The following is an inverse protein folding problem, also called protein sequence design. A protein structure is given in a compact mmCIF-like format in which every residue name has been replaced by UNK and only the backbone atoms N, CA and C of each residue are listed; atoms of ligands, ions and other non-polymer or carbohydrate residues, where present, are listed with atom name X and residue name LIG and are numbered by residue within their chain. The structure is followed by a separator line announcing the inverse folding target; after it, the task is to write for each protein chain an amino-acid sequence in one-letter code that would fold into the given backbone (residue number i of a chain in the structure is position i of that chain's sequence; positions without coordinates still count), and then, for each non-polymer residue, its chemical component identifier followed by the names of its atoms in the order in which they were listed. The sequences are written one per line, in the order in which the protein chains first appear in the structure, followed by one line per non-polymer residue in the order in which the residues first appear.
data_IF_190582272538
#
_entry.id   IF_190582272538
#
_cell.length_a   1.000
_cell.length_b   1.000
_cell.length_c   1.000
_cell.angle_alpha   90.00
_cell.angle_beta   90.00
_cell.angle_gamma   90.00
#
_symmetry.space_group_name_H-M   'P 1'
#
loop_
_entity.id
_entity.type
_entity.pdbx_description
1 polymer ?
#
# COMPACT_ATOMS: atom_id res chain seq x y z
N UNK A 1 0.64 -10.64 -8.58
CA UNK A 1 0.52 -10.13 -7.31
C UNK A 1 1.94 -11.02 -6.82
N UNK A 2 3.31 -9.43 -6.74
CA UNK A 2 3.83 -10.49 -6.99
C UNK A 2 4.92 -9.78 -5.06
N UNK A 3 5.76 -10.49 -4.47
CA UNK A 3 6.42 -9.51 -4.08
C UNK A 3 8.12 -9.95 -4.38
N UNK A 4 8.84 -8.66 -4.28
CA UNK A 4 10.21 -8.85 -4.73
C UNK A 4 11.21 -9.36 -3.11
N UNK A 5 12.15 -9.88 -4.26
CA UNK A 5 12.75 -10.51 -3.25
C UNK A 5 14.22 -10.71 -4.00
N UNK A 6 14.96 -9.65 -3.16
CA UNK A 6 16.50 -9.32 -4.43
C UNK A 6 17.60 -9.92 -3.50
N UNK A 7 18.68 -10.40 -3.93
CA UNK A 7 19.93 -10.96 -3.50
C UNK A 7 20.72 -9.66 -3.88
N UNK A 8 21.36 -9.31 -2.70
CA UNK A 8 22.18 -8.67 -2.81
C UNK A 8 23.81 -8.40 -1.93
N UNK A 9 23.93 -9.87 -2.11
CA UNK A 9 25.55 -10.35 -1.49
C UNK A 9 26.86 -9.30 -1.71
N UNK A 10 27.67 -9.02 -1.65
CA UNK A 10 28.85 -8.54 -1.58
C UNK A 10 29.89 -9.72 -1.61
N UNK A 11 29.93 -9.93 -3.31
CA UNK A 11 31.18 -10.98 -3.17
C UNK A 11 32.67 -10.49 -3.82
N UNK A 12 33.26 -10.95 -2.69
CA UNK A 12 35.21 -10.62 -2.76
C UNK A 12 35.23 -11.88 -2.70
N UNK A 13 36.16 -12.51 -3.98
CA UNK A 13 37.13 -13.23 -4.35
C UNK A 13 38.18 -13.41 -3.34
N UNK A 14 38.51 -14.18 -1.85
CA UNK A 14 40.19 -13.71 -1.82
C UNK A 14 40.03 -13.27 -0.10
N UNK A 15 40.64 -14.72 0.45
CA UNK A 15 41.28 -14.84 2.02
C UNK A 15 40.85 -13.30 2.57
N UNK A 16 40.21 -13.13 2.78
CA UNK A 16 39.78 -12.01 4.19
C UNK A 16 38.64 -11.43 4.40
N UNK A 17 37.70 -11.93 4.25
CA UNK A 17 36.07 -11.45 4.72
C UNK A 17 36.19 -12.05 6.36
N UNK A 18 36.26 -11.53 7.04
CA UNK A 18 35.97 -10.88 8.20
C UNK A 18 35.02 -9.47 8.28
N UNK A 19 34.11 -9.41 8.73
CA UNK A 19 33.13 -7.91 9.74
C UNK A 19 34.30 -7.58 10.79
N UNK A 20 35.26 -8.24 10.85
CA UNK A 20 35.68 -8.32 12.13
C UNK A 20 36.56 -7.38 13.14
N UNK A 21 36.28 -6.05 12.78
CA UNK A 21 36.84 -4.75 13.45
C UNK A 21 36.16 -3.69 12.77
N UNK A 22 35.08 -3.13 12.06
CA UNK A 22 35.14 -2.04 10.99
C UNK A 22 33.62 -1.74 10.64
N UNK A 23 32.77 -0.68 10.99
CA UNK A 23 31.41 -0.23 10.99
C UNK A 23 31.50 0.07 9.66
N UNK A 24 30.24 -0.32 8.83
CA UNK A 24 30.36 -0.07 7.33
C UNK A 24 29.92 1.24 6.74
N UNK A 25 29.77 1.52 4.96
CA UNK A 25 29.28 2.21 4.86
C UNK A 25 29.08 1.71 3.23
N UNK A 26 27.50 2.04 3.11
CA UNK A 26 26.82 1.66 1.71
C UNK A 26 25.80 2.90 1.57
N UNK A 27 26.63 3.82 0.55
CA UNK A 27 25.59 5.15 0.29
C UNK A 27 26.35 6.52 1.03
N UNK A 28 26.71 7.39 -0.38
CA UNK A 28 27.50 8.88 0.35
C UNK A 28 26.10 9.34 1.01
N UNK A 29 25.05 9.06 2.31
CA UNK A 29 24.10 10.19 2.49
C UNK A 29 23.91 9.57 3.95
N UNK A 30 23.06 9.96 4.48
CA UNK A 30 22.60 9.50 6.04
C UNK A 30 21.69 8.76 6.21
N UNK A 31 21.17 8.53 4.73
CA UNK A 31 19.65 7.57 4.48
C UNK A 31 18.98 8.76 4.57
N UNK A 32 18.88 9.56 4.62
CA UNK A 32 18.03 10.94 4.77
C UNK A 32 17.51 12.07 3.32
N UNK A 33 17.92 11.25 2.15
CA UNK A 33 17.87 11.91 0.58
C UNK A 33 16.62 11.64 0.31
N UNK A 34 16.26 13.10 -0.38
CA UNK A 34 14.52 12.42 -0.82
C UNK A 34 14.72 11.77 -1.77
N UNK A 35 13.71 10.26 -1.77
CA UNK A 35 14.34 9.24 -2.75
C UNK A 35 13.36 9.75 -4.00
N UNK A 36 14.41 9.68 -5.03
CA UNK A 36 13.87 9.75 -6.57
C UNK A 36 12.59 9.49 -6.75
N UNK A 37 11.67 9.84 -7.11
CA UNK A 37 10.17 10.14 -7.41
C UNK A 37 10.61 10.24 -9.14
N UNK A 38 9.21 10.36 -10.20
CA UNK A 38 8.98 10.12 -11.34
C UNK A 38 9.40 11.50 -12.04
N UNK A 39 10.61 11.47 -12.60
CA UNK A 39 10.91 12.69 -13.14
C UNK A 39 12.34 13.36 -12.50
N UNK A 40 12.72 12.73 -11.91
CA UNK A 40 13.81 13.11 -10.97
C UNK A 40 15.49 12.66 -11.85
N UNK A 41 16.27 13.11 -11.67
CA UNK A 41 17.56 12.84 -12.77
C UNK A 41 18.56 13.17 -11.63
N UNK A 42 19.87 12.00 -12.19
CA UNK A 42 21.01 12.37 -11.70
C UNK A 42 21.79 12.20 -13.13
N UNK A 43 22.43 13.33 -12.27
CA UNK A 43 23.68 13.62 -13.83
C UNK A 43 24.51 13.53 -13.61
N UNK A 44 25.60 12.33 -13.35
CA UNK A 44 26.91 11.85 -13.43
C UNK A 44 27.52 12.33 -14.45
N UNK A 45 27.55 12.88 -15.42
CA UNK A 45 28.15 13.10 -16.43
C UNK A 45 29.46 13.84 -16.21
N UNK A 46 29.91 14.58 -14.75
CA UNK A 46 30.92 14.89 -13.97
C UNK A 46 31.90 13.46 -13.72
N UNK A 47 31.75 12.34 -13.21
CA UNK A 47 32.32 11.23 -13.41
C UNK A 47 32.53 11.50 -11.97
N UNK A 48 31.50 12.16 -10.82
CA UNK A 48 31.92 12.16 -9.50
C UNK A 48 31.58 10.99 -8.99
N UNK A 49 30.62 9.62 -9.51
CA UNK A 49 30.58 8.53 -9.05
C UNK A 49 31.15 7.27 -9.82
N UNK A 50 31.86 6.39 -9.69
CA UNK A 50 32.10 5.16 -10.63
C UNK A 50 31.00 4.50 -11.33
N UNK A 51 30.85 4.67 -12.49
CA UNK A 51 30.20 3.71 -13.73
C UNK A 51 29.74 4.62 -14.95
N UNK A 52 28.48 4.97 -15.84
CA UNK A 52 28.70 5.59 -16.59
C UNK A 52 28.70 7.10 -16.48
N UNK A 53 28.97 8.05 -17.54
CA UNK A 53 28.73 9.44 -17.81
C UNK A 53 27.66 9.56 -17.93
N UNK A 54 26.32 9.60 -17.63
CA UNK A 54 25.37 9.55 -18.17
C UNK A 54 24.50 10.70 -17.16
N UNK A 55 23.52 10.92 -17.73
CA UNK A 55 22.03 12.04 -16.75
C UNK A 55 20.98 10.35 -16.26
N UNK A 56 21.22 9.92 -15.18
CA UNK A 56 20.07 9.12 -15.27
C UNK A 56 18.89 9.50 -14.94
N UNK A 57 17.50 9.34 -15.56
CA UNK A 57 16.35 9.60 -15.22
C UNK A 57 15.52 8.34 -14.57
N UNK A 58 14.96 8.93 -13.44
CA UNK A 58 14.31 7.94 -12.70
C UNK A 58 12.81 7.41 -13.18
N UNK A 59 12.81 6.49 -14.01
CA UNK A 59 11.71 5.75 -13.97
C UNK A 59 10.42 5.99 -12.97
N UNK A 60 9.20 5.40 -13.16
CA UNK A 60 8.15 5.38 -12.85
C UNK A 60 7.97 4.33 -11.28
N UNK A 61 8.16 4.52 -10.48
CA UNK A 61 9.06 3.36 -9.24
C UNK A 61 7.44 4.26 -8.32
N UNK A 62 6.79 3.14 -7.07
CA UNK A 62 6.58 3.58 -6.00
C UNK A 62 7.05 4.33 -5.05
N UNK A 63 6.18 5.69 -4.67
CA UNK A 63 7.07 6.41 -3.86
C UNK A 63 7.31 5.51 -2.52
N UNK A 64 8.86 5.80 -2.11
CA UNK A 64 8.83 4.75 -0.46
C UNK A 64 8.37 6.04 0.34
N UNK A 65 7.71 4.74 1.08
CA UNK A 65 7.23 5.93 2.26
C UNK A 65 8.16 5.99 3.62
N UNK A 66 9.13 5.27 3.76
CA UNK A 66 10.12 5.26 4.69
C UNK A 66 11.79 5.18 3.63
N UNK A 67 12.87 5.59 5.05
CA UNK A 67 14.29 5.07 4.15
C UNK A 67 14.04 2.81 4.73
N UNK A 68 14.77 2.38 3.47
CA UNK A 68 15.23 0.96 3.57
C UNK A 68 15.83 1.14 4.72
N UNK A 69 15.54 -0.43 5.85
CA UNK A 69 15.87 -0.41 7.20
C UNK A 69 16.21 -1.86 7.25
N UNK A 70 17.05 -2.22 8.33
CA UNK A 70 17.05 -3.81 8.60
C UNK A 70 16.39 -4.34 8.88
N UNK A 71 16.10 -5.87 8.81
CA UNK A 71 14.39 -6.52 8.98
C UNK A 71 15.06 -7.06 10.86
N UNK A 72 16.07 -6.01 11.66
CA UNK A 72 15.89 -6.02 13.15
C UNK A 72 14.75 -4.80 13.21
N UNK A 73 15.47 -3.83 12.74
CA UNK A 73 14.97 -2.40 12.73
C UNK A 73 13.26 -2.45 12.65
N UNK A 74 12.91 -3.27 11.70
CA UNK A 74 11.44 -3.14 11.06
C UNK A 74 10.93 -3.89 11.99
N UNK A 75 11.21 -5.56 12.72
CA UNK A 75 10.66 -5.53 13.70
C UNK A 75 10.42 -5.24 15.35
N UNK A 76 11.13 -3.78 15.38
CA UNK A 76 11.06 -3.17 16.24
C UNK A 76 9.72 -1.80 15.55
N UNK A 77 9.14 -1.81 15.02
CA UNK A 77 8.22 -0.95 14.47
C UNK A 77 6.88 -1.31 15.12
N UNK A 78 5.99 -0.66 15.33
CA UNK A 78 4.66 -1.06 15.51
C UNK A 78 4.06 -1.77 14.30
N UNK A 79 3.25 -2.81 14.32
CA UNK A 79 3.01 -3.59 13.66
C UNK A 79 2.03 -2.90 12.51
N UNK A 80 1.78 -2.00 12.82
CA UNK A 80 0.54 -1.13 11.79
C UNK A 80 1.72 -0.31 10.84
N UNK A 81 3.18 -0.41 11.63
CA UNK A 81 4.21 0.53 10.37
C UNK A 81 5.26 -0.63 9.50
N UNK A 82 4.75 -2.05 9.73
CA UNK A 82 5.36 -2.70 9.45
C UNK A 82 5.20 -3.49 8.14
N UNK A 83 3.88 -2.64 7.41
CA UNK A 83 3.50 -2.86 6.10
C UNK A 83 3.73 -1.29 5.18
N UNK A 84 4.05 -1.48 4.33
CA UNK A 84 4.28 -0.52 3.39
C UNK A 84 5.22 -0.24 2.30
N UNK A 85 5.53 1.17 1.61
CA UNK A 85 5.75 0.76 0.54
C UNK A 85 7.56 1.57 0.63
N UNK A 86 8.03 0.67 1.44
CA UNK A 86 9.74 0.31 1.43
C UNK A 86 10.26 -0.39 1.65
N UNK A 87 11.44 -0.44 1.16
CA UNK A 87 12.81 -2.15 1.71
C UNK A 87 12.78 -2.33 3.37
N UNK A 88 13.42 -3.75 3.53
CA UNK A 88 13.19 -4.11 4.66
C UNK A 88 14.58 -5.35 4.36
N UNK A 89 16.06 -4.81 4.90
CA UNK A 89 17.21 -5.34 4.57
C UNK A 89 17.32 -6.25 5.51
N UNK A 90 17.85 -7.47 5.05
CA UNK A 90 18.34 -9.14 5.88
C UNK A 90 19.99 -9.21 5.69
N UNK A 91 20.84 -8.47 6.71
CA UNK A 91 22.27 -8.44 6.64
C UNK A 91 22.66 -10.32 6.86
N UNK A 92 22.06 -10.47 7.44
CA UNK A 92 21.97 -12.18 7.63
C UNK A 92 22.55 -12.86 6.38
N UNK A 93 21.36 -13.01 5.58
CA UNK A 93 21.21 -13.40 4.01
C UNK A 93 21.63 -12.61 2.89
N UNK A 94 21.35 -11.48 3.14
CA UNK A 94 21.67 -10.67 1.79
C UNK A 94 20.79 -10.68 1.30
N UNK A 95 19.68 -10.98 1.45
CA UNK A 95 18.33 -10.31 0.96
C UNK A 95 17.55 -8.87 1.57
N UNK A 96 17.66 -8.24 0.13
CA UNK A 96 15.96 -7.48 0.29
C UNK A 96 14.60 -7.49 0.02
N UNK A 97 13.69 -7.03 1.16
CA UNK A 97 12.51 -7.34 0.60
C UNK A 97 11.86 -6.52 0.31
N UNK A 98 10.70 -6.49 -0.46
CA UNK A 98 9.77 -5.58 -0.76
C UNK A 98 8.62 -5.42 0.73
N UNK A 99 8.14 -4.37 1.77
CA UNK A 99 7.39 -4.57 2.74
C UNK A 99 5.74 -4.50 2.23
N UNK A 100 5.37 -4.44 0.99
CA UNK A 100 4.18 -4.51 0.61
C UNK A 100 3.97 -5.27 -0.64
N UNK A 101 2.50 -5.57 -0.78
CA UNK A 101 2.52 -6.41 -2.04
C UNK A 101 2.54 -5.60 -3.58
N UNK A 102 3.13 -6.08 -4.24
CA UNK A 102 3.50 -5.44 -5.87
C UNK A 102 2.47 -6.03 -6.56
N UNK A 103 1.62 -4.59 -7.30
CA UNK A 103 0.62 -5.21 -8.26
C UNK A 103 1.69 -5.06 -9.97
N UNK A 104 1.12 -5.31 -10.56
CA UNK A 104 1.21 -5.78 -12.31
C UNK A 104 1.17 -4.37 -12.78
N UNK A 105 2.59 -3.69 -13.45
CA UNK A 105 3.05 -2.87 -13.98
C UNK A 105 3.85 -1.97 -12.65
N UNK A 106 3.70 -2.41 -11.41
CA UNK A 106 4.80 -1.35 -10.73
C UNK A 106 5.85 -1.76 -10.61
N UNK A 107 6.72 -1.24 -10.37
CA UNK A 107 8.09 -1.15 -10.09
C UNK A 107 8.62 -0.67 -9.00
N UNK A 108 9.53 -0.74 -8.18
CA UNK A 108 11.13 -0.45 -7.18
C UNK A 108 12.02 -0.39 -7.20
N UNK A 109 11.94 0.75 -6.75
CA UNK A 109 14.14 1.36 -7.09
C UNK A 109 14.72 0.88 -5.73
N UNK A 110 15.76 0.46 -5.86
CA UNK A 110 17.14 -0.53 -4.70
C UNK A 110 18.22 0.04 -4.91
N UNK A 111 18.64 1.38 -4.89
CA UNK A 111 20.01 1.62 -5.00
C UNK A 111 20.92 0.78 -4.33
N UNK A 112 22.00 0.42 -5.02
CA UNK A 112 22.99 -0.67 -4.66
C UNK A 112 24.59 0.65 -4.94
N UNK A 113 25.14 0.73 -3.78
CA UNK A 113 26.46 1.75 -3.68
C UNK A 113 27.17 0.73 -3.98
N UNK A 114 28.59 1.63 -4.82
CA UNK A 114 29.41 0.88 -4.81
C UNK A 114 30.73 0.61 -3.62
N UNK A 115 31.01 -0.48 -3.88
CA UNK A 115 31.99 -0.83 -2.41
C UNK A 115 33.34 -0.53 -2.33
N UNK A 116 33.59 0.61 -1.77
CA UNK A 116 34.90 1.40 -1.96
C UNK A 116 36.07 0.73 -1.27
N UNK A 117 37.31 0.31 -1.77
CA UNK A 117 38.43 -0.47 -1.32
C UNK A 117 38.72 0.92 -0.69
N UNK A 118 39.66 1.41 0.69
CA UNK A 118 40.29 2.24 1.23
C UNK A 118 41.14 2.09 1.30
N UNK A 119 42.35 3.26 1.40
CA UNK A 119 43.56 3.14 0.97
C UNK A 119 44.29 2.50 1.56
N UNK A 120 43.98 1.95 3.01
CA UNK A 120 44.29 1.06 4.45
C UNK A 120 44.93 -0.14 3.68
N UNK A 121 43.54 -0.55 2.79
CA UNK A 121 44.21 -2.10 2.09
C UNK A 121 44.98 -2.46 1.24
N UNK A 122 44.71 -1.15 0.06
CA UNK A 122 45.50 -1.18 -0.75
C UNK A 122 47.17 -1.48 -0.67
N UNK A 123 47.33 -0.90 0.23
CA UNK A 123 48.78 -0.57 0.45
C UNK A 123 49.23 -1.67 1.22
N UNK A 124 48.82 -2.58 1.97
CA UNK A 124 49.26 -3.36 2.37
C UNK A 124 48.86 -4.87 2.63
N UNK A 125 47.76 -5.19 1.43
CA UNK A 125 46.76 -6.73 1.45
C UNK A 125 47.38 -6.98 -0.10
N UNK A 126 46.96 -5.90 -1.12
CA UNK A 126 47.05 -6.12 -2.65
C UNK A 126 48.37 -5.82 -3.81
N UNK A 127 48.32 -6.44 -4.42
CA UNK A 127 49.74 -6.19 -5.57
C UNK A 127 48.94 -6.70 -7.27
N UNK A 128 47.99 -5.95 -6.94
CA UNK A 128 47.20 -6.38 -8.25
C UNK A 128 46.10 -5.11 -8.77
N UNK A 129 45.17 -5.30 -9.69
CA UNK A 129 43.67 -4.83 -9.81
C UNK A 129 42.54 -5.44 -9.07
N UNK A 130 41.89 -4.69 -8.72
CA UNK A 130 40.26 -4.89 -8.29
C UNK A 130 39.57 -5.02 -9.08
N UNK A 131 38.50 -5.91 -9.10
CA UNK A 131 37.37 -5.85 -9.56
C UNK A 131 36.28 -5.74 -8.64
N UNK A 132 35.37 -4.51 -8.48
CA UNK A 132 34.02 -4.86 -8.09
C UNK A 132 33.04 -5.28 -9.08
N UNK A 133 31.89 -6.02 -8.33
CA UNK A 133 30.97 -6.62 -9.67
C UNK A 133 29.72 -6.46 -8.44
N UNK A 134 28.61 -6.34 -8.40
CA UNK A 134 26.98 -6.29 -8.28
C UNK A 134 27.05 -7.47 -9.34
N UNK A 135 26.34 -8.81 -8.62
CA UNK A 135 25.17 -9.82 -9.21
C UNK A 135 23.82 -9.78 -8.13
N UNK A 136 22.64 -8.72 -9.08
CA UNK A 136 22.06 -8.67 -8.93
C UNK A 136 20.81 -10.22 -9.09
N UNK A 137 20.17 -10.66 -8.39
CA UNK A 137 18.97 -11.93 -8.88
C UNK A 137 18.10 -11.09 -8.53
N UNK A 138 16.54 -11.31 -9.06
CA UNK A 138 15.37 -10.55 -8.46
C UNK A 138 14.84 -11.76 -8.56
N UNK A 139 13.78 -12.53 -7.62
CA UNK A 139 13.12 -13.16 -7.41
C UNK A 139 11.59 -12.25 -7.15
N UNK A 140 10.84 -12.84 -8.07
CA UNK A 140 9.31 -12.43 -7.49
C UNK A 140 8.24 -13.75 -7.28
N UNK A 141 7.91 -13.61 -6.34
CA UNK A 141 6.81 -14.43 -5.69
C UNK A 141 5.58 -14.17 -5.41
N UNK A 142 4.83 -14.85 -6.10
CA UNK A 142 2.83 -14.88 -5.69
C UNK A 142 3.09 -15.11 -4.43
N UNK A 143 1.56 -14.35 -3.69
CA UNK A 143 0.71 -14.81 -2.57
C UNK A 143 0.94 -16.54 -2.39
N UNK A 144 0.77 -16.80 -3.07
CA UNK A 144 -0.21 -18.21 -2.99
C UNK A 144 1.47 -18.93 -2.51
N UNK A 145 2.53 -19.06 -3.34
CA UNK A 145 3.81 -19.52 -3.28
C UNK A 145 4.81 -19.05 -2.74
N UNK A 146 4.20 -18.06 -1.91
CA UNK A 146 5.39 -17.45 -0.96
C UNK A 146 6.33 -18.10 0.10
N UNK A 147 5.64 -19.18 0.27
CA UNK A 147 6.19 -20.17 1.43
C UNK A 147 7.84 -21.23 0.75
N UNK A 148 7.60 -20.77 -1.14
CA UNK A 148 8.74 -21.50 -1.26
C UNK A 148 9.96 -21.15 -1.27
N UNK A 149 9.98 -19.87 -0.69
CA UNK A 149 11.27 -18.77 -0.10
C UNK A 149 11.51 -19.33 1.45
N UNK A 150 10.88 -19.90 2.33
CA UNK A 150 10.90 -19.92 3.49
C UNK A 150 12.23 -21.04 3.74
N UNK A 151 12.87 -22.35 3.18
CA UNK A 151 14.03 -22.96 3.43
C UNK A 151 15.22 -22.38 3.39
N UNK A 152 15.18 -20.95 2.67
CA UNK A 152 16.83 -20.20 2.85
C UNK A 152 16.76 -18.80 3.41
N UNK A 153 15.47 -18.76 4.00
CA UNK A 153 15.19 -17.42 4.79
C UNK A 153 15.28 -17.26 5.94
N UNK A 154 15.25 -15.96 6.52
CA UNK A 154 15.66 -15.34 8.06
C UNK A 154 13.93 -16.09 8.49
N UNK A 155 14.40 -16.81 9.69
CA UNK A 155 13.42 -17.03 11.12
C UNK A 155 12.07 -16.09 11.27
N UNK A 156 12.38 -14.62 10.41
CA UNK A 156 10.63 -14.06 10.38
C UNK A 156 10.46 -13.43 9.41
N UNK A 157 11.16 -14.39 8.05
CA UNK A 157 10.09 -14.13 6.79
C UNK A 157 8.95 -14.71 6.99
N UNK A 158 9.12 -15.92 7.31
CA UNK A 158 7.29 -16.56 7.73
C UNK A 158 6.14 -15.76 7.95
N UNK A 159 6.35 -14.56 9.09
CA UNK A 159 5.82 -13.51 9.56
C UNK A 159 5.96 -12.61 8.80
N UNK A 160 6.44 -12.18 8.32
CA UNK A 160 6.33 -11.19 7.05
C UNK A 160 6.01 -11.15 6.31
N UNK A 161 5.87 -12.51 5.29
CA UNK A 161 4.97 -13.25 4.30
C UNK A 161 3.68 -13.06 4.30
N UNK A 162 3.51 -13.59 5.71
CA UNK A 162 2.14 -13.54 6.32
C UNK A 162 1.47 -12.72 6.58
N UNK A 163 2.22 -11.46 7.13
CA UNK A 163 1.35 -10.02 7.24
C UNK A 163 1.58 -8.69 6.16
N UNK A 164 2.69 -9.77 4.84
CA UNK A 164 2.37 -8.97 3.76
C UNK A 164 0.56 -9.52 2.84
N UNK A 165 0.57 -11.02 3.07
CA UNK A 165 -0.57 -11.43 2.67
C UNK A 165 -1.85 -11.13 3.01
N UNK A 166 -2.06 -11.15 4.40
CA UNK A 166 -2.91 -10.24 5.01
C UNK A 166 -3.27 -8.46 4.77
N UNK A 167 -2.29 -7.93 4.07
CA UNK A 167 -2.08 -6.53 4.24
C UNK A 167 -2.38 -6.15 6.05
N UNK A 168 -1.66 -7.00 6.93
CA UNK A 168 -1.74 -6.56 8.56
C UNK A 168 -0.70 -7.82 9.02
N UNK A 169 0.39 -7.01 10.01
CA UNK A 169 1.25 -8.00 10.80
C UNK A 169 0.30 -8.50 12.22
N UNK A 170 -0.70 -8.42 12.72
CA UNK A 170 -1.26 -8.42 13.52
C UNK A 170 -2.17 -9.25 13.39
N UNK A 171 -1.87 -10.86 13.67
CA UNK A 171 -2.59 -11.91 13.66
C UNK A 171 -3.63 -11.98 14.25
N UNK A 172 -4.75 -11.55 14.30
CA UNK A 172 -6.20 -11.36 14.97
C UNK A 172 -6.63 -12.55 15.20
N UNK A 173 -6.06 -13.43 14.91
CA UNK A 173 -6.98 -15.11 14.86
C UNK A 173 -8.00 -15.25 13.87
N UNK A 174 -8.28 -14.25 12.88
CA UNK A 174 -9.34 -14.29 12.07
C UNK A 174 -8.09 -14.94 10.48
N UNK A 175 -9.73 -15.54 10.03
CA UNK A 175 -9.39 -16.43 8.61
C UNK A 175 -8.16 -15.36 7.55
N UNK A 176 -7.39 -16.18 6.93
CA UNK A 176 -6.36 -15.68 6.06
C UNK A 176 -7.61 -15.26 4.58
N UNK A 177 -7.18 -13.81 4.14
CA UNK A 177 -8.03 -13.36 2.99
C UNK A 177 -7.73 -14.21 1.58
N UNK A 178 -7.03 -15.37 1.49
CA UNK A 178 -7.32 -16.70 0.46
C UNK A 178 -8.44 -17.80 0.55
N UNK A 179 -9.19 -18.00 2.06
CA UNK A 179 -9.72 -18.80 2.36
C UNK A 179 -10.89 -17.77 2.67
N UNK A 180 -11.94 -18.49 1.53
CA UNK A 180 -13.75 -18.16 1.89
C UNK A 180 -14.21 -18.69 3.45
N UNK A 181 -14.08 -17.48 3.98
CA UNK A 181 -14.74 -18.03 5.62
C UNK A 181 -16.32 -17.69 5.79
N UNK A 182 -17.37 -18.41 6.59
CA UNK A 182 -19.05 -17.62 6.98
C UNK A 182 -18.42 -16.83 7.99
N UNK A 183 -19.29 -15.51 7.81
CA UNK A 183 -19.66 -14.46 9.08
C UNK A 183 -19.20 -14.54 10.36
N UNK A 184 -19.70 -15.95 10.83
CA UNK A 184 -19.36 -16.62 12.05
C UNK A 184 -17.45 -16.63 12.63
N UNK A 185 -16.46 -16.87 11.40
CA UNK A 185 -15.57 -17.31 11.98
C UNK A 185 -14.67 -16.35 12.18
N UNK A 186 -15.21 -14.84 11.77
CA UNK A 186 -14.75 -13.41 11.96
C UNK A 186 -14.99 -13.04 13.69
N UNK A 187 -14.21 -12.60 13.74
CA UNK A 187 -13.97 -11.29 15.40
C UNK A 187 -13.52 -10.08 14.78
N UNK A 188 -14.59 -8.85 14.10
CA UNK A 188 -14.25 -7.78 14.00
C UNK A 188 -13.43 -7.09 15.19
N UNK A 189 -13.99 -6.91 16.45
CA UNK A 189 -13.27 -5.97 17.68
C UNK A 189 -11.53 -6.04 18.04
N UNK A 190 -11.43 -7.89 17.20
CA UNK A 190 -9.86 -8.03 16.96
C UNK A 190 -9.29 -7.67 15.71
N UNK A 191 -10.40 -7.26 14.58
CA UNK A 191 -8.96 -6.96 13.58
C UNK A 191 -8.97 -5.43 13.55
N UNK A 192 -7.34 -5.47 12.80
CA UNK A 192 -6.90 -4.20 12.38
C UNK A 192 -7.72 -3.27 11.50
N UNK A 193 -7.28 -2.25 11.18
CA UNK A 193 -7.78 -1.07 9.58
C UNK A 193 -6.74 -1.67 8.99
N UNK A 194 -7.21 -1.48 7.94
CA UNK A 194 -6.71 -2.23 6.46
C UNK A 194 -6.43 -3.51 6.35
N UNK A 195 -6.77 -4.43 7.63
CA UNK A 195 -6.36 -5.64 6.80
C UNK A 195 -7.73 -6.13 6.02
N UNK A 196 -6.98 -7.43 5.17
CA UNK A 196 -7.70 -8.08 4.04
C UNK A 196 -8.38 -9.16 4.68
N UNK A 197 -9.50 -9.30 3.95
CA UNK A 197 -10.22 -10.88 4.54
C UNK A 197 -11.41 -11.56 3.35
N UNK A 198 -11.35 -12.67 3.41
CA UNK A 198 -12.56 -12.99 2.50
C UNK A 198 -13.65 -13.44 3.19
N UNK A 199 -15.14 -13.02 3.23
CA UNK A 199 -16.60 -13.33 4.05
C UNK A 199 -17.31 -13.36 3.09
N UNK A 200 -18.08 -15.02 3.00
CA UNK A 200 -19.17 -15.35 1.90
C UNK A 200 -18.87 -14.58 0.48
N UNK A 201 -17.97 -15.36 0.07
CA UNK A 201 -17.77 -15.00 -1.29
C UNK A 201 -17.23 -13.63 -1.87
N UNK A 202 -17.40 -13.35 -0.86
CA UNK A 202 -16.58 -11.78 -1.28
C UNK A 202 -15.21 -11.33 -0.12
N UNK A 203 -14.49 -10.39 -0.77
CA UNK A 203 -13.01 -9.97 -0.45
C UNK A 203 -13.43 -8.63 0.31
N UNK A 204 -13.48 -8.46 1.13
CA UNK A 204 -13.23 -7.01 2.11
C UNK A 204 -12.18 -6.22 2.74
N UNK A 205 -11.88 -5.11 2.94
CA UNK A 205 -10.72 -4.50 3.76
C UNK A 205 -11.60 -4.01 4.81
N UNK A 206 -11.23 -4.38 6.22
CA UNK A 206 -11.22 -3.60 7.52
C UNK A 206 -11.09 -2.25 7.48
N UNK A 207 -11.85 -1.41 7.61
CA UNK A 207 -11.80 0.22 7.56
C UNK A 207 -11.71 0.85 8.93
N UNK A 208 -12.60 0.35 9.96
CA UNK A 208 -12.28 0.89 11.48
C UNK A 208 -13.22 0.13 12.27
N UNK A 209 -13.05 0.02 13.43
CA UNK A 209 -14.05 0.48 14.58
C UNK A 209 -14.91 1.35 14.62
N UNK A 210 -15.99 1.41 14.65
CA UNK A 210 -17.01 2.10 15.19
C UNK A 210 -17.34 2.38 16.26
N UNK A 211 -17.14 1.50 16.95
CA UNK A 211 -17.76 1.46 18.60
C UNK A 211 -18.87 0.84 18.75
N UNK A 212 -19.33 0.71 19.78
CA UNK A 212 -20.73 0.21 19.75
C UNK A 212 -20.55 -1.63 19.42
N UNK A 213 -19.82 -1.94 19.30
CA UNK A 213 -20.02 -3.34 17.99
C UNK A 213 -20.12 -3.24 16.36
N UNK A 214 -19.75 -1.83 15.86
CA UNK A 214 -20.46 -1.45 14.38
C UNK A 214 -18.50 -1.17 13.98
N UNK A 215 -18.67 -1.70 12.94
CA UNK A 215 -17.14 -1.76 12.08
C UNK A 215 -17.71 -1.38 10.54
N UNK A 216 -16.52 -0.80 10.20
CA UNK A 216 -16.87 -0.13 8.91
C UNK A 216 -16.27 -0.89 7.64
N UNK A 217 -16.32 -2.09 6.81
CA UNK A 217 -15.87 -2.42 6.12
C UNK A 217 -16.43 -2.21 4.65
N UNK A 218 -14.97 -2.77 3.36
CA UNK A 218 -15.55 -1.82 2.09
C UNK A 218 -15.06 -3.00 1.09
N UNK A 219 -15.34 -3.39 0.15
CA UNK A 219 -15.05 -4.32 -1.11
C UNK A 219 -13.80 -3.92 -1.29
N UNK A 220 -12.94 -4.89 -1.53
CA UNK A 220 -11.34 -4.86 -1.47
C UNK A 220 -11.16 -4.03 -3.18
N UNK A 221 -11.90 -5.00 -4.22
CA UNK A 221 -11.75 -4.38 -5.69
C UNK A 221 -13.24 -3.17 -6.52
N UNK A 222 -12.96 -2.67 -6.91
CA UNK A 222 -14.06 -1.99 -7.44
C UNK A 222 -14.98 -2.55 -8.60
N UNK A 223 -16.05 -2.31 -8.26
CA UNK A 223 -17.20 -2.61 -9.02
C UNK A 223 -16.61 -2.16 -10.87
N UNK A 224 -16.61 -2.99 -11.50
CA UNK A 224 -15.98 -1.67 -12.98
C UNK A 224 -17.01 -1.13 -13.72
N UNK A 225 -17.35 -0.73 -15.02
CA UNK A 225 -17.94 -0.43 -15.92
C UNK A 225 -19.12 0.23 -15.44
N UNK A 226 -19.16 1.02 -13.96
CA UNK A 226 -20.34 1.67 -13.54
C UNK A 226 -19.91 3.03 -13.40
N UNK A 227 -21.43 4.08 -13.83
CA UNK A 227 -20.83 5.19 -14.24
C UNK A 227 -21.13 6.23 -12.48
N UNK A 228 -20.71 7.06 -12.17
CA UNK A 228 -21.15 8.05 -10.72
C UNK A 228 -22.63 8.35 -10.90
N UNK A 229 -23.11 8.38 -12.05
CA UNK A 229 -24.48 8.61 -11.88
C UNK A 229 -25.40 7.02 -11.68
N UNK A 230 -24.88 6.03 -11.96
CA UNK A 230 -25.39 4.67 -11.62
C UNK A 230 -25.60 3.85 -10.38
N UNK A 231 -24.31 4.66 -9.52
CA UNK A 231 -23.57 4.23 -8.30
C UNK A 231 -24.65 3.88 -7.39
N UNK A 232 -25.95 4.36 -7.23
CA UNK A 232 -26.61 3.73 -6.06
C UNK A 232 -27.72 2.39 -6.63
N UNK A 233 -27.94 2.70 -7.79
CA UNK A 233 -28.26 1.67 -8.52
C UNK A 233 -27.73 0.18 -8.59
N UNK A 234 -26.30 0.28 -8.45
CA UNK A 234 -25.14 -1.10 -8.49
C UNK A 234 -25.11 -1.27 -7.05
N UNK A 235 -25.17 -0.02 -6.54
CA UNK A 235 -25.05 -0.55 -4.71
C UNK A 235 -26.11 -1.45 -3.98
N UNK A 236 -27.15 -1.17 -4.77
CA UNK A 236 -28.73 -1.62 -4.26
C UNK A 236 -28.48 -3.21 -5.10
N UNK A 237 -28.29 -3.31 -6.35
CA UNK A 237 -28.49 -4.58 -7.13
C UNK A 237 -27.00 -5.55 -6.24
N UNK A 238 -26.01 -4.75 -5.83
CA UNK A 238 -24.86 -5.78 -5.19
C UNK A 238 -25.07 -6.02 -4.07
N UNK A 239 -25.64 -5.32 -3.27
CA UNK A 239 -25.88 -5.46 -1.92
C UNK A 239 -26.85 -6.61 -1.92
N UNK A 240 -27.90 -7.23 -2.84
CA UNK A 240 -29.08 -7.61 -2.86
C UNK A 240 -28.23 -9.56 -2.74
N UNK A 241 -27.22 -9.39 -4.17
CA UNK A 241 -26.63 -10.41 -3.68
C UNK A 241 -25.84 -11.27 -2.75
N UNK A 242 -25.36 -10.56 -1.74
CA UNK A 242 -24.60 -10.66 -0.83
C UNK A 242 -25.41 -11.86 0.17
N UNK A 243 -24.40 -12.85 0.56
CA UNK A 243 -24.90 -13.97 1.64
C UNK A 243 -26.31 -13.10 2.80
N UNK A 244 -27.17 -13.92 3.09
CA UNK A 244 -28.53 -13.56 3.53
C UNK A 244 -27.64 -13.05 5.22
N UNK A 245 -26.76 -13.79 5.83
CA UNK A 245 -25.83 -14.03 7.09
C UNK A 245 -25.29 -12.55 7.05
N UNK A 246 -24.75 -11.99 5.77
CA UNK A 246 -23.86 -10.96 6.02
C UNK A 246 -24.90 -9.57 5.37
N UNK A 247 -26.38 -10.10 4.79
CA UNK A 247 -27.17 -8.67 4.90
C UNK A 247 -27.71 -8.80 6.48
N UNK A 248 -27.89 -9.60 7.12
CA UNK A 248 -28.24 -9.34 8.52
C UNK A 248 -27.38 -8.98 9.55
N UNK A 249 -26.37 -8.64 9.31
CA UNK A 249 -25.22 -8.20 10.17
C UNK A 249 -25.39 -6.41 9.92
N UNK A 250 -25.67 -6.07 8.46
CA UNK A 250 -25.39 -4.67 7.68
C UNK A 250 -26.43 -3.63 8.79
N UNK A 251 -25.77 -2.72 9.11
CA UNK A 251 -26.31 -1.48 9.92
C UNK A 251 -26.81 -0.73 8.83
N UNK A 252 -28.04 0.04 9.27
CA UNK A 252 -28.94 0.86 8.70
C UNK A 252 -27.60 2.11 8.95
N UNK A 253 -27.59 2.87 7.74
CA UNK A 253 -27.19 4.33 7.37
C UNK A 253 -27.92 5.48 6.80
N UNK A 254 -27.70 6.59 6.62
CA UNK A 254 -28.65 7.30 6.39
C UNK A 254 -29.09 6.87 4.59
N UNK A 255 -30.86 7.50 4.35
CA UNK A 255 -31.42 7.00 2.99
C UNK A 255 -30.79 8.07 1.90
N UNK A 256 -30.68 9.44 2.73
CA UNK A 256 -29.63 10.43 1.55
C UNK A 256 -28.61 10.49 2.06
N UNK A 257 -27.37 11.62 1.20
CA UNK A 257 -26.27 11.68 1.85
C UNK A 257 -26.68 13.40 1.77
N UNK A 258 -26.07 14.48 2.55
CA UNK A 258 -25.92 15.71 2.29
C UNK A 258 -24.52 16.20 2.18
N UNK A 259 -23.88 15.75 0.61
CA UNK A 259 -22.38 15.30 0.19
C UNK A 259 -21.72 16.86 0.31
N UNK A 260 -22.43 18.17 -0.16
CA UNK A 260 -22.03 19.12 -0.54
C UNK A 260 -21.42 19.09 -1.81
N UNK A 261 -20.09 19.94 -1.97
CA UNK A 261 -19.71 19.68 -3.42
C UNK A 261 -18.16 21.40 -3.68
N UNK A 262 -17.23 20.29 -3.55
CA UNK A 262 -16.13 20.86 -3.80
C UNK A 262 -15.11 20.75 -5.01
N UNK A 263 -14.68 22.06 -5.49
CA UNK A 263 -13.53 21.57 -6.76
C UNK A 263 -12.00 21.35 -6.67
N UNK A 264 -12.12 20.48 -7.83
CA UNK A 264 -10.44 19.99 -7.67
C UNK A 264 -9.03 20.64 -7.22
N UNK A 265 -9.25 21.83 -7.60
CA UNK A 265 -8.04 22.76 -7.43
C UNK A 265 -7.96 23.13 -6.57
N UNK A 266 -9.46 23.71 -5.97
CA UNK A 266 -9.19 24.24 -4.36
C UNK A 266 -9.28 23.29 -3.04
N UNK A 267 -8.74 22.15 -3.08
CA UNK A 267 -8.36 21.16 -2.17
C UNK A 267 -6.89 21.41 -2.18
N UNK A 268 -6.46 21.60 -0.81
CA UNK A 268 -5.02 21.69 -0.45
C UNK A 268 -5.18 19.73 0.25
N UNK A 269 -3.87 18.80 0.11
CA UNK A 269 -3.15 17.50 0.57
C UNK A 269 -2.22 17.95 1.48
N UNK A 270 -2.31 16.84 2.33
CA UNK A 270 -0.70 16.85 3.41
C UNK A 270 -0.24 15.19 3.02
N UNK A 271 1.23 15.13 3.81
CA UNK A 271 1.10 14.05 3.47
C UNK A 271 1.83 12.98 2.48
N UNK A 272 1.76 13.49 1.32
CA UNK A 272 2.17 13.21 0.15
C UNK A 272 1.43 13.61 -1.09
N UNK A 273 1.80 13.92 -2.39
CA UNK A 273 1.14 13.91 -3.47
C UNK A 273 -0.63 13.51 -3.70
N UNK A 274 -1.38 14.29 -3.53
CA UNK A 274 -3.00 14.03 -3.81
C UNK A 274 -3.34 12.82 -2.47
N UNK A 275 -2.98 12.67 -1.33
CA UNK A 275 -2.74 12.39 -0.31
C UNK A 275 -4.22 12.59 0.87
N UNK A 276 -3.89 13.37 1.52
CA UNK A 276 -5.15 13.61 2.54
C UNK A 276 -5.43 14.59 2.23
N UNK A 277 -6.78 15.56 2.04
CA UNK A 277 -7.23 16.64 2.25
C UNK A 277 -7.36 17.25 3.44
N UNK A 278 -6.45 18.95 3.38
CA UNK A 278 -6.79 19.06 4.68
C UNK A 278 -7.30 20.55 5.04
N UNK A 279 -8.03 20.99 4.02
CA UNK A 279 -8.93 22.38 4.04
C UNK A 279 -10.08 21.75 3.52
N UNK A 280 -11.20 20.77 3.80
CA UNK A 280 -12.36 20.57 3.39
C UNK A 280 -12.98 21.42 4.51
N UNK A 281 -14.12 22.18 3.82
CA UNK A 281 -14.99 22.71 5.09
C UNK A 281 -16.56 22.52 4.79
N UNK A 282 -17.42 22.55 5.74
CA UNK A 282 -18.95 22.83 5.37
C UNK A 282 -19.43 21.13 5.12
N UNK A 283 -20.35 21.08 4.16
CA UNK A 283 -21.36 20.26 3.61
C UNK A 283 -20.25 18.70 3.27
N UNK A 284 -19.60 19.32 2.80
CA UNK A 284 -18.09 18.46 2.40
C UNK A 284 -17.27 17.79 3.55
N UNK A 285 -17.21 18.43 4.53
CA UNK A 285 -16.16 18.39 5.07
C UNK A 285 -17.42 17.21 6.64
N UNK A 286 -18.46 17.27 6.91
CA UNK A 286 -19.34 16.67 7.61
C UNK A 286 -19.70 15.68 6.85
N UNK A 287 -19.48 15.06 5.55
CA UNK A 287 -20.46 13.75 4.85
C UNK A 287 -19.26 13.07 5.36
N UNK A 288 -19.53 12.33 6.78
CA UNK A 288 -18.95 11.30 7.22
C UNK A 288 -20.42 10.28 7.56
N UNK A 289 -20.07 9.19 7.08
CA UNK A 289 -21.34 7.74 7.48
C UNK A 289 -20.92 7.29 8.55
N UNK A 290 -22.40 7.27 9.24
CA UNK A 290 -22.17 7.02 10.28
C UNK A 290 -23.70 5.89 10.47
N UNK A 291 -23.50 5.22 11.39
CA UNK A 291 -24.63 4.52 11.72
C UNK A 291 -25.89 5.31 12.30
N UNK A 292 -27.15 5.52 11.43
CA UNK A 292 -28.31 5.83 11.78
C UNK A 292 -29.71 4.95 11.71
N UNK A 293 -29.74 4.70 13.27
CA UNK A 293 -30.91 4.13 13.41
C UNK A 293 -32.59 4.09 12.78
N UNK A 294 -32.77 5.57 11.74
CA UNK A 294 -34.15 6.30 11.48
C UNK A 294 -33.73 6.17 9.42
N UNK A 295 -32.65 5.19 9.24
CA UNK A 295 -32.06 4.97 7.84
C UNK A 295 -32.65 3.29 7.18
N UNK A 296 -31.33 2.94 6.68
CA UNK A 296 -31.87 1.83 5.96
C UNK A 296 -30.44 0.76 5.88
N UNK A 297 -30.50 -0.34 6.45
CA UNK A 297 -29.36 -1.15 6.25
C UNK A 297 -28.75 -1.46 4.52
N UNK A 298 -28.25 -0.98 3.96
CA UNK A 298 -27.61 -0.64 2.95
C UNK A 298 -26.60 -0.92 2.65
N UNK A 299 -25.49 -1.13 1.45
CA UNK A 299 -24.31 -0.71 1.12
C UNK A 299 -24.20 0.87 0.65
N UNK A 300 -23.40 1.69 0.84
CA UNK A 300 -22.96 3.02 0.00
C UNK A 300 -21.39 3.25 -0.44
N UNK A 301 -21.28 4.57 -0.98
CA UNK A 301 -20.17 4.64 -1.61
C UNK A 301 -19.34 5.58 -0.82
N UNK A 302 -18.02 6.04 0.20
CA UNK A 302 -17.33 6.58 0.97
C UNK A 302 -17.33 7.98 -0.27
N UNK A 303 -17.37 9.42 1.09
CA UNK A 303 -17.67 10.26 0.45
C UNK A 303 -15.36 10.87 0.88
N UNK A 304 -15.67 12.27 0.45
CA UNK A 304 -13.76 12.70 0.43
C UNK A 304 -13.72 12.61 1.78
N UNK A 305 -14.67 12.93 2.76
CA UNK A 305 -14.77 13.53 4.09
C UNK A 305 -13.94 11.70 4.75
N UNK A 306 -14.65 10.67 4.59
CA UNK A 306 -14.78 9.60 4.94
C UNK A 306 -13.43 9.05 3.99
N UNK A 307 -12.89 9.28 3.10
CA UNK A 307 -11.52 9.04 2.70
C UNK A 307 -10.78 9.19 3.61
N UNK A 308 -10.65 10.72 3.57
CA UNK A 308 -9.43 11.58 4.02
C UNK A 308 -9.35 11.34 5.55
N UNK A 309 -10.26 10.63 6.17
CA UNK A 309 -10.76 10.19 7.59
C UNK A 309 -9.85 9.06 8.00
N UNK A 310 -10.25 8.01 6.90
CA UNK A 310 -9.41 6.88 6.82
C UNK A 310 -8.49 6.61 6.61
N UNK A 311 -7.81 7.58 5.90
CA UNK A 311 -6.37 7.69 4.97
C UNK A 311 -5.34 8.23 6.31
N UNK A 312 -3.88 6.85 6.55
CA UNK A 312 -2.84 7.58 6.83
C UNK A 312 -2.44 6.08 7.97
N UNK A 313 -1.11 6.28 8.95
CA UNK A 313 -0.52 5.25 9.57
C UNK A 313 -1.43 4.76 10.76
N UNK A 314 -1.96 3.22 10.29
CA UNK A 314 -2.75 2.65 11.02
C UNK A 314 -4.43 2.87 11.23
N UNK A 315 -4.64 3.34 9.92
CA UNK A 315 -5.99 3.82 9.52
C UNK A 315 -6.32 2.57 8.24
N UNK A 316 -7.52 2.86 7.89
CA UNK A 316 -8.29 1.74 6.36
C UNK A 316 -7.57 1.78 5.60
N UNK A 317 -6.77 2.85 4.95
CA UNK A 317 -6.04 2.76 3.90
C UNK A 317 -4.60 3.37 4.36
N UNK A 318 -3.70 2.61 5.16
CA UNK A 318 -2.59 3.36 5.69
C UNK A 318 -1.44 3.79 4.40
N UNK A 319 -1.61 3.68 3.36
CA UNK A 319 -0.72 4.56 2.43
C UNK A 319 -1.49 4.11 0.96
N UNK A 320 -0.59 5.09 -0.23
CA UNK A 320 -1.44 4.88 -1.73
C UNK A 320 -1.85 3.15 -1.73
N UNK A 321 -0.55 2.72 -2.10
CA UNK A 321 -1.18 1.48 -2.45
C UNK A 321 -2.44 0.49 -1.92
N UNK A 322 -2.49 0.82 -0.78
CA UNK A 322 -3.70 0.18 0.17
C UNK A 322 -4.90 0.96 -0.07
N UNK A 323 -4.97 2.33 -0.76
CA UNK A 323 -5.97 2.97 -0.91
C UNK A 323 -6.72 2.67 -2.48
N UNK A 324 -5.75 2.11 -3.16
CA UNK A 324 -6.31 1.83 -4.63
C UNK A 324 -4.73 1.61 -5.32
N UNK A 325 -5.30 0.48 -6.39
CA UNK A 325 -4.38 0.49 -7.80
C UNK A 325 -5.00 0.19 -9.23
N UNK A 326 -4.26 -0.18 -9.94
CA UNK A 326 -4.63 -0.70 -11.34
C UNK A 326 -5.43 -1.56 -11.14
N UNK A 327 -4.71 -2.72 -10.35
CA UNK A 327 -5.30 -3.76 -9.92
C UNK A 327 -6.70 -4.12 -9.04
N UNK A 328 -6.79 -2.97 -8.43
CA UNK A 328 -8.31 -2.96 -7.83
C UNK A 328 -9.27 -1.84 -8.54
N UNK A 329 -8.75 -0.84 -9.12
CA UNK A 329 -9.29 -0.32 -9.82
C UNK A 329 -9.34 1.65 -9.54
N UNK A 330 -9.89 2.23 -10.16
CA UNK A 330 -10.41 3.52 -9.99
C UNK A 330 -11.31 3.41 -9.62
N UNK A 331 -12.28 4.41 -8.16
CA UNK A 331 -13.30 4.10 -7.47
C UNK A 331 -14.03 5.41 -7.75
N UNK A 332 -15.26 5.50 -7.67
CA UNK A 332 -16.03 6.90 -7.41
C UNK A 332 -16.27 6.99 -6.15
N UNK A 333 -16.21 8.35 -5.26
CA UNK A 333 -16.72 9.05 -4.38
C UNK A 333 -18.04 9.35 -4.45
N UNK A 334 -18.54 8.82 -3.03
CA UNK A 334 -20.21 10.49 -3.55
C UNK A 334 -19.91 11.52 -3.25
N UNK A 335 -18.67 12.21 -3.21
CA UNK A 335 -18.91 13.56 -3.15
C UNK A 335 -18.63 14.03 -4.41
N UNK A 336 -19.30 15.04 -4.95
CA UNK A 336 -19.33 15.65 -5.93
C UNK A 336 -18.35 16.75 -6.55
N UNK A 337 -17.96 17.24 -7.69
CA UNK A 337 -16.76 18.30 -7.99
C UNK A 337 -18.27 19.19 -9.18
N UNK A 338 -17.97 20.54 -9.00
CA UNK A 338 -18.79 21.15 -9.82
C UNK A 338 -18.89 20.97 -11.39
N UNK A 339 -20.04 21.07 -12.16
CA UNK A 339 -20.41 21.14 -12.83
C UNK A 339 -20.63 19.61 -13.71
N UNK A 340 -20.53 18.54 -14.43
CA UNK A 340 -20.78 16.68 -14.55
C UNK A 340 -19.79 16.35 -13.87
N UNK A 341 -19.03 16.59 -12.98
CA UNK A 341 -17.76 16.06 -12.35
C UNK A 341 -18.31 15.54 -11.17
N UNK A 342 -17.27 14.65 -10.98
CA UNK A 342 -17.09 13.82 -9.57
C UNK A 342 -15.93 13.28 -8.75
N UNK A 343 -15.65 13.30 -7.67
CA UNK A 343 -14.30 13.13 -6.57
C UNK A 343 -14.12 11.05 -7.07
N UNK A 344 -13.15 10.65 -7.21
CA UNK A 344 -12.52 9.61 -6.99
C UNK A 344 -10.95 9.49 -6.68
N UNK A 345 -11.06 8.38 -6.28
CA UNK A 345 -9.49 7.40 -6.36
C UNK A 345 -8.94 7.13 -7.50
N UNK A 346 -7.79 7.54 -7.81
CA UNK A 346 -7.84 6.75 -8.91
C UNK A 346 -6.34 5.46 -8.77
N UNK A 347 -6.15 4.95 -10.35
CA UNK A 347 -5.50 3.68 -10.54
C UNK A 347 -3.99 3.79 -9.59
N UNK A 348 -3.59 5.48 -9.38
CA UNK A 348 -2.16 5.79 -8.25
C UNK A 348 -2.36 5.75 -7.02
N UNK A 349 -4.08 5.71 -6.32
CA UNK A 349 -4.84 6.03 -5.11
C UNK A 349 -4.62 7.21 -5.40
N UNK A 350 -4.17 8.52 -5.73
CA UNK A 350 -4.68 9.97 -6.01
C UNK A 350 -5.82 9.99 -5.95
N UNK A 351 -6.35 11.41 -4.74
CA UNK A 351 -7.82 11.85 -5.18
C UNK A 351 -8.17 13.00 -6.05
N UNK A 352 -8.51 12.67 -7.09
CA UNK A 352 -9.17 13.55 -7.84
C UNK A 352 -10.68 14.11 -7.96
N UNK A 353 -10.85 15.19 -8.19
CA UNK A 353 -12.21 15.96 -8.31
C UNK A 353 -12.36 15.99 -9.65
N UNK A 354 -11.92 15.39 -10.65
CA UNK A 354 -12.08 16.17 -12.33
C UNK A 354 -12.89 15.03 -13.42
N UNK A 355 -13.12 13.66 -13.17
CA UNK A 355 -13.99 12.91 -14.16
C UNK A 355 -15.10 13.48 -13.83
N UNK A 356 -15.72 12.95 -15.46
CA UNK A 356 -17.06 12.75 -15.95
C UNK A 356 -17.79 12.35 -15.19
N UNK A 357 -19.19 12.32 -14.66
CA UNK A 357 -19.84 11.83 -13.82
C UNK A 357 -20.81 10.82 -14.67
N UNK A 358 -20.78 10.37 -16.54
CA UNK A 358 -21.14 9.48 -16.71
C UNK A 358 -19.96 8.54 -17.81
N UNK A 359 -18.88 8.56 -16.76
CA UNK A 359 -17.79 8.10 -17.42
C UNK A 359 -17.79 6.69 -16.46
N UNK A 360 -17.96 5.79 -17.64
CA UNK A 360 -17.83 3.94 -17.12
C UNK A 360 -16.85 3.47 -18.06
N UNK A 361 -16.27 3.04 -17.42
CA UNK A 361 -14.92 2.36 -18.24
C UNK A 361 -14.74 0.61 -17.34
N UNK A 362 -13.82 -0.20 -18.26
CA UNK A 362 -12.96 -1.38 -17.52
C UNK A 362 -12.24 -0.74 -16.77
N UNK A 363 -11.74 0.12 -16.31
CA UNK A 363 -10.51 0.38 -15.43
C UNK A 363 -11.00 0.79 -14.01
N UNK A 364 -12.69 1.02 -14.13
CA UNK A 364 -12.57 1.43 -12.65
C UNK A 364 -14.84 2.08 -12.25
N UNK A 365 -15.00 1.84 -11.54
CA UNK A 365 -16.47 2.50 -11.14
C UNK A 365 -16.71 2.40 -9.74
N UNK A 366 -17.32 1.62 -8.91
CA UNK A 366 -17.96 1.69 -7.74
C UNK A 366 -17.46 1.12 -6.55
N UNK A 367 -17.05 1.09 -5.89
CA UNK A 367 -16.83 0.45 -4.32
C UNK A 367 -17.57 0.03 -3.32
N UNK A 368 -18.66 -0.39 -2.85
CA UNK A 368 -19.45 -0.50 -2.28
C UNK A 368 -18.62 -0.88 -0.52
N UNK A 369 -18.77 -0.15 0.12
CA UNK A 369 -19.25 0.31 1.44
C UNK A 369 -19.98 -0.48 2.50
N UNK A 370 -19.62 -1.24 3.89
CA UNK A 370 -20.84 -1.53 4.57
C UNK A 370 -20.38 -1.59 5.90
N UNK A 371 -21.10 -0.67 6.86
CA UNK A 371 -21.26 -0.79 8.27
C UNK A 371 -21.81 -2.08 8.57
N UNK A 372 -21.30 -3.18 9.64
CA UNK A 372 -21.74 -3.76 9.73
C UNK A 372 -21.58 -4.17 11.78
N UNK A 373 -22.31 -5.23 11.93
CA UNK A 373 -22.30 -5.19 13.83
C UNK A 373 -22.29 -6.70 13.90
N UNK A 374 -21.39 -6.77 15.25
CA UNK A 374 -21.00 -7.94 15.99
C UNK A 374 -21.42 -7.79 17.38
#
# INVERSE_FOLDING_TARGET
MTAAAGHARDYIAGGGATDGTTDGATHPGDGTDDYWSEGDSFDNTAGTWPGETITNNAAQNLHQQRAPMTIEQWAQLQPYQQIGDFWVVDHQTGWAYWASLLEPGEATSYLLDAAEMTAAIEDTVFNGSYYYGIHVESGLVSPDNSDDFLPDGHDRLADFLTGIRNNSMIDSGNPRPDIDSPPSDFNFDAMHPGRVFTMAGEQYRYLEDMGSGNHMIIRNNAIRNVSWNDQEAELTAWYSTLDSAVQAMVQPVATSFTTGEVVDNAVTFTGGDRWIPNNLTGAVAEDITQVDPSGTARAFTLSLADVSRLSGEGLGFPNHAQRGSISLGWWWLRTPAPSLRAWYVGPTAHLHGGNNRARNDGGGGVRPALIIHQ
#
